data_IF_190800983906
#
_entry.id   IF_190800983906
#
_cell.length_a   1.000
_cell.length_b   1.000
_cell.length_c   1.000
_cell.angle_alpha   90.00
_cell.angle_beta   90.00
_cell.angle_gamma   90.00
#
_symmetry.space_group_name_H-M   'P 1'
#
loop_
_entity.id
_entity.type
_entity.pdbx_description
1 polymer ?
#
# COMPACT_ATOMS: atom_id res chain seq x y z
N UNK A 1 -21.45 -16.33 -18.42
CA UNK A 1 -20.59 -15.49 -17.51
C UNK A 1 -19.22 -15.73 -17.98
N UNK A 2 -19.22 -14.90 -18.58
CA UNK A 2 -17.47 -14.46 -18.66
C UNK A 2 -16.67 -13.54 -18.02
N UNK A 3 -16.19 -14.01 -16.85
CA UNK A 3 -15.19 -13.24 -15.87
C UNK A 3 -14.48 -12.16 -16.86
N UNK A 4 -14.93 -10.91 -16.72
CA UNK A 4 -13.86 -10.17 -17.21
C UNK A 4 -12.31 -9.74 -16.65
N UNK A 5 -11.84 -10.96 -16.46
CA UNK A 5 -10.36 -11.08 -16.61
C UNK A 5 -9.65 -9.82 -16.18
N UNK A 6 -9.67 -8.67 -15.36
CA UNK A 6 -8.74 -7.79 -15.15
C UNK A 6 -7.51 -8.14 -14.71
N UNK A 7 -6.89 -7.93 -16.26
CA UNK A 7 -5.24 -8.65 -16.44
C UNK A 7 -4.34 -7.58 -15.51
N UNK A 8 -3.81 -8.44 -14.63
CA UNK A 8 -2.95 -8.15 -13.50
C UNK A 8 -1.66 -7.19 -14.41
N UNK A 9 -1.64 -5.81 -13.98
CA UNK A 9 -0.65 -4.95 -14.07
C UNK A 9 -0.28 -5.58 -12.18
N UNK A 10 -0.08 -6.34 -11.66
CA UNK A 10 0.32 -6.68 -10.44
C UNK A 10 1.52 -8.00 -10.26
N UNK A 11 2.11 -8.68 -11.53
CA UNK A 11 2.91 -9.36 -11.50
C UNK A 11 4.10 -8.54 -11.72
N UNK A 12 4.59 -7.96 -10.29
CA UNK A 12 6.20 -7.08 -10.07
C UNK A 12 6.08 -7.04 -9.33
N UNK A 13 5.22 -6.27 -8.22
CA UNK A 13 5.38 -5.57 -7.07
C UNK A 13 5.73 -6.15 -5.96
N UNK A 14 6.87 -5.52 -5.20
CA UNK A 14 7.70 -6.00 -4.67
C UNK A 14 6.32 -6.30 -3.10
N UNK A 15 6.17 -7.17 -2.02
CA UNK A 15 5.46 -7.87 -1.09
C UNK A 15 5.50 -6.91 -0.16
N UNK A 16 5.53 -5.22 0.00
CA UNK A 16 5.37 -4.20 0.33
C UNK A 16 4.02 -3.91 0.96
N UNK A 17 3.24 -4.59 2.05
CA UNK A 17 2.01 -3.85 2.04
C UNK A 17 1.10 -2.51 1.48
N UNK A 18 0.67 -2.70 0.56
CA UNK A 18 -0.03 -0.90 0.23
C UNK A 18 -0.76 -0.13 1.42
N UNK A 19 -1.46 -1.45 2.29
CA UNK A 19 -2.71 -0.73 3.01
C UNK A 19 -1.92 -0.14 4.10
N UNK A 20 -0.41 -0.14 4.46
CA UNK A 20 0.34 0.26 5.51
C UNK A 20 0.95 1.43 5.41
N UNK A 21 1.45 1.63 4.10
CA UNK A 21 2.20 3.09 4.09
C UNK A 21 1.16 3.81 3.75
N UNK A 22 -0.07 3.69 3.42
CA UNK A 22 -1.46 5.03 3.29
C UNK A 22 -1.71 5.38 4.89
N UNK A 23 -1.37 4.45 5.82
CA UNK A 23 -1.70 4.90 7.15
C UNK A 23 -0.35 5.56 7.71
N UNK A 24 0.94 5.64 7.19
CA UNK A 24 1.64 6.22 7.71
C UNK A 24 1.36 7.66 7.50
N UNK A 25 1.27 7.85 6.40
CA UNK A 25 1.62 9.39 5.93
C UNK A 25 0.62 10.26 6.98
N UNK A 26 -0.17 9.84 7.24
CA UNK A 26 -0.98 10.51 8.58
C UNK A 26 -0.75 10.60 9.95
N UNK A 27 0.46 9.98 10.29
CA UNK A 27 1.30 10.02 11.19
C UNK A 27 2.79 10.30 11.43
N UNK A 28 2.59 11.82 11.65
CA UNK A 28 3.82 12.53 11.69
C UNK A 28 5.28 12.18 12.52
N UNK A 29 6.17 11.21 12.50
CA UNK A 29 7.24 11.20 13.24
C UNK A 29 8.14 11.88 12.75
N UNK A 30 8.13 13.19 13.32
CA UNK A 30 9.32 14.42 13.04
C UNK A 30 10.19 14.06 14.29
N UNK A 31 11.83 12.90 14.16
CA UNK A 31 12.46 12.49 14.38
C UNK A 31 13.56 13.22 14.09
N UNK A 32 13.48 14.48 14.27
CA UNK A 32 14.41 15.68 14.80
C UNK A 32 15.56 15.47 15.38
N UNK A 33 16.85 14.92 14.94
CA UNK A 33 17.77 14.59 16.16
C UNK A 33 18.91 15.66 15.50
N UNK A 34 19.58 16.75 15.95
CA UNK A 34 20.49 17.86 15.61
C UNK A 34 21.93 16.93 16.25
N UNK A 35 22.71 16.74 15.52
CA UNK A 35 23.80 16.55 15.24
C UNK A 35 24.97 17.41 16.05
N UNK A 36 24.98 17.08 17.42
CA UNK A 36 25.85 18.04 18.15
C UNK A 36 27.42 17.61 17.68
N UNK A 37 27.98 18.05 17.10
CA UNK A 37 29.60 18.75 16.92
C UNK A 37 30.15 18.54 18.13
N UNK A 38 30.55 18.13 19.03
CA UNK A 38 31.64 18.12 20.00
C UNK A 38 33.02 18.36 19.47
N UNK A 39 33.20 19.58 19.78
CA UNK A 39 34.49 20.68 19.54
C UNK A 39 35.31 19.85 20.84
N UNK A 40 35.98 18.86 20.45
CA UNK A 40 37.08 18.81 21.50
C UNK A 40 38.55 19.65 20.98
N UNK A 41 39.16 20.79 21.75
CA UNK A 41 40.33 21.67 21.62
C UNK A 41 41.50 21.14 21.74
N UNK A 42 42.26 21.10 20.64
CA UNK A 42 43.48 21.06 20.98
C UNK A 42 44.77 20.38 21.39
N UNK A 43 45.13 19.51 20.10
CA UNK A 43 46.47 19.56 19.69
C UNK A 43 46.96 19.19 18.70
N UNK A 44 47.64 19.79 17.61
CA UNK A 44 48.22 19.76 16.58
C UNK A 44 49.17 18.60 16.05
N UNK A 45 49.34 17.45 15.66
CA UNK A 45 50.13 16.87 14.98
C UNK A 45 49.32 16.15 13.44
N UNK A 46 50.15 16.24 12.19
CA UNK A 46 50.55 16.15 11.00
C UNK A 46 49.02 16.69 10.07
N UNK A 47 48.70 17.41 8.94
CA UNK A 47 47.93 17.46 8.34
C UNK A 47 47.85 15.94 7.28
N UNK A 48 47.49 14.91 8.01
CA UNK A 48 46.61 13.96 7.60
C UNK A 48 45.68 14.06 6.79
N UNK A 49 45.59 13.81 5.33
CA UNK A 49 44.20 14.26 4.44
C UNK A 49 42.93 13.47 5.59
N UNK A 50 41.94 14.08 5.98
CA UNK A 50 41.46 14.53 6.55
C UNK A 50 40.68 12.90 6.20
N UNK A 51 40.47 11.82 7.54
CA UNK A 51 40.20 10.78 6.88
C UNK A 51 38.51 10.25 7.12
N UNK A 52 38.43 10.22 5.80
CA UNK A 52 37.04 9.74 5.32
C UNK A 52 36.23 8.81 6.26
N UNK A 53 34.67 9.42 6.31
CA UNK A 53 34.12 8.43 7.82
C UNK A 53 34.23 6.97 7.30
N UNK A 54 34.68 6.25 7.76
CA UNK A 54 34.39 4.87 7.25
C UNK A 54 33.31 4.73 6.67
N UNK A 55 31.81 5.32 7.33
CA UNK A 55 30.34 5.29 6.62
C UNK A 55 29.99 6.47 5.85
N UNK A 56 30.99 7.00 5.19
CA UNK A 56 30.83 8.38 4.43
C UNK A 56 29.76 7.76 3.09
N UNK A 57 29.90 6.73 2.56
CA UNK A 57 28.80 5.96 1.73
C UNK A 57 27.66 5.60 2.39
N UNK A 58 27.54 5.16 3.45
CA UNK A 58 26.23 5.33 4.34
C UNK A 58 25.02 6.96 4.25
N UNK A 59 26.00 7.84 4.85
CA UNK A 59 25.72 9.22 5.12
C UNK A 59 25.35 10.42 3.78
N UNK A 60 25.75 9.76 2.63
CA UNK A 60 25.55 10.21 1.00
C UNK A 60 24.07 9.73 0.59
N UNK A 61 24.09 8.52 0.88
CA UNK A 61 22.85 7.63 0.50
C UNK A 61 21.80 8.13 1.37
N UNK A 62 22.02 8.30 2.74
CA UNK A 62 20.21 8.54 3.52
C UNK A 62 20.17 10.21 3.11
N UNK A 63 21.01 10.92 2.37
CA UNK A 63 20.43 12.23 2.13
C UNK A 63 19.94 12.27 0.75
N UNK A 64 19.83 11.12 -0.40
CA UNK A 64 19.72 11.20 -1.42
C UNK A 64 18.18 10.29 -1.32
N UNK A 65 18.50 9.71 -0.07
CA UNK A 65 17.31 8.82 0.21
C UNK A 65 16.10 9.62 0.65
N UNK A 66 16.78 10.59 1.57
CA UNK A 66 16.00 11.92 2.73
C UNK A 66 14.92 12.62 1.66
N UNK A 67 15.41 13.49 0.31
CA UNK A 67 15.29 13.85 -1.22
C UNK A 67 14.48 12.70 -1.66
N UNK A 68 14.46 11.77 -1.77
CA UNK A 68 13.63 10.64 -2.25
C UNK A 68 11.98 10.63 -2.09
N UNK A 69 12.65 10.72 -0.61
CA UNK A 69 11.44 10.98 0.67
C UNK A 69 10.33 11.76 0.33
N UNK A 70 10.82 12.77 0.52
CA UNK A 70 10.34 13.99 0.20
C UNK A 70 9.79 14.27 -1.18
N UNK A 71 10.11 13.62 -2.37
CA UNK A 71 9.27 13.66 -3.33
C UNK A 71 7.75 12.64 -3.14
N UNK A 72 8.37 11.63 -2.52
CA UNK A 72 7.38 10.62 -2.17
C UNK A 72 6.29 11.25 -1.41
N UNK A 73 6.37 11.91 -0.55
CA UNK A 73 5.22 12.65 0.72
C UNK A 73 4.74 13.81 -0.43
N UNK A 74 5.13 14.60 -1.23
CA UNK A 74 4.74 15.36 -2.05
C UNK A 74 3.88 14.42 -3.42
N UNK A 75 3.99 12.79 -3.71
CA UNK A 75 3.10 12.99 -4.33
C UNK A 75 2.01 12.14 -3.65
N UNK A 76 2.32 11.67 -2.45
CA UNK A 76 1.44 11.37 -1.63
C UNK A 76 0.31 12.64 -1.54
N UNK A 77 0.57 13.49 -1.19
CA UNK A 77 -0.67 14.94 -0.73
C UNK A 77 -1.30 14.92 -2.01
N UNK A 78 -0.56 14.71 -3.48
CA UNK A 78 -1.20 14.82 -4.55
C UNK A 78 -1.89 13.99 -5.15
N UNK A 79 -1.40 12.73 -4.82
CA UNK A 79 -2.81 11.87 -4.50
C UNK A 79 -4.07 11.72 -3.57
N UNK A 80 -3.47 12.04 -2.65
CA UNK A 80 -5.02 12.49 -2.09
C UNK A 80 -5.30 13.61 -1.87
N UNK A 81 -5.45 14.74 -2.29
CA UNK A 81 -6.03 15.76 -2.96
C UNK A 81 -6.92 15.31 -3.85
N UNK A 82 -6.33 14.53 -4.75
CA UNK A 82 -6.86 14.16 -6.46
C UNK A 82 -7.68 13.52 -5.78
N UNK A 83 -7.65 12.25 -4.85
CA UNK A 83 -8.86 11.30 -4.86
C UNK A 83 -9.92 11.72 -3.92
N UNK A 84 -9.95 12.92 -3.17
CA UNK A 84 -10.49 13.83 -2.48
C UNK A 84 -11.72 14.41 -3.11
N UNK A 85 -10.79 14.93 -4.40
CA UNK A 85 -11.75 15.72 -5.43
C UNK A 85 -12.67 14.89 -6.16
N UNK A 86 -12.21 13.59 -6.59
CA UNK A 86 -13.04 12.61 -7.55
C UNK A 86 -13.55 11.98 -6.55
N UNK A 87 -13.61 11.97 -5.52
CA UNK A 87 -14.82 11.30 -4.34
C UNK A 87 -15.90 11.88 -4.50
N UNK A 88 -15.55 13.16 -4.59
CA UNK A 88 -17.01 14.52 -4.67
C UNK A 88 -17.16 14.64 -5.49
N UNK A 89 -16.87 13.89 -6.60
CA UNK A 89 -17.97 14.03 -8.08
C UNK A 89 -18.11 12.48 -8.16
N UNK A 90 -18.49 11.58 -7.24
CA UNK A 90 -18.62 9.95 -8.00
C UNK A 90 -20.51 10.48 -7.45
N UNK A 91 -20.96 9.70 -8.03
CA UNK A 91 -22.62 9.40 -8.07
C UNK A 91 -22.46 8.65 -6.99
N UNK A 92 -24.18 8.66 -6.58
CA UNK A 92 -24.60 8.42 -5.55
C UNK A 92 -24.84 6.80 -5.89
N UNK A 93 -24.33 6.04 -5.05
CA UNK A 93 -24.64 4.33 -4.98
C UNK A 93 -25.82 3.92 -5.21
N UNK A 94 -26.53 2.88 -6.51
CA UNK A 94 -27.37 2.26 -6.42
C UNK A 94 -27.90 1.52 -5.47
N UNK A 95 -29.31 1.57 -5.33
CA UNK A 95 -29.83 0.28 -4.21
C UNK A 95 -29.07 -0.83 -4.29
N UNK A 96 -29.28 -1.49 -3.36
CA UNK A 96 -28.59 -2.61 -2.86
C UNK A 96 -29.95 -3.93 -3.84
N UNK A 97 -29.86 -4.59 -4.00
CA UNK A 97 -30.58 -5.60 -4.99
C UNK A 97 -31.40 -6.51 -3.20
N UNK A 98 -32.64 -6.38 -3.29
CA UNK A 98 -33.16 -7.00 -1.98
C UNK A 98 -34.18 -7.80 -2.62
N UNK A 99 -34.15 -9.26 -2.11
CA UNK A 99 -34.85 -10.21 -2.92
C UNK A 99 -36.35 -9.85 -2.39
N UNK A 100 -37.66 -10.14 -3.81
CA UNK A 100 -38.36 -9.49 -3.00
C UNK A 100 -39.55 -10.93 -2.79
N UNK A 101 -40.18 -10.90 -1.49
CA UNK A 101 -40.87 -12.13 -1.17
C UNK A 101 -41.50 -12.23 -2.06
N UNK A 102 -41.84 -13.81 -1.93
CA UNK A 102 -43.00 -14.61 -2.82
C UNK A 102 -44.48 -14.11 -2.00
N UNK A 103 -45.36 -13.39 -2.82
CA UNK A 103 -46.60 -13.55 -2.23
C UNK A 103 -46.96 -14.74 -1.67
N UNK A 104 -47.89 -14.34 -0.77
CA UNK A 104 -48.78 -15.74 0.16
C UNK A 104 -49.55 -16.74 -1.27
N UNK A 105 -50.32 -16.34 -1.61
CA UNK A 105 -51.17 -17.08 -2.35
C UNK A 105 -50.20 -17.78 -3.37
N UNK A 106 -49.13 -17.61 -4.12
CA UNK A 106 -48.18 -17.95 -5.04
C UNK A 106 -47.41 -19.00 -4.00
N UNK A 107 -47.03 -18.96 -3.18
CA UNK A 107 -46.36 -19.18 -1.73
C UNK A 107 -47.08 -20.49 -1.70
N UNK A 108 -48.61 -20.73 -1.02
CA UNK A 108 -49.24 -21.77 -1.32
C UNK A 108 -49.62 -22.93 -2.36
N UNK A 109 -49.35 -22.13 -3.42
CA UNK A 109 -49.85 -23.02 -4.83
C UNK A 109 -48.42 -23.50 -5.18
N UNK A 110 -47.37 -23.07 -5.00
CA UNK A 110 -45.97 -23.67 -5.01
C UNK A 110 -45.62 -24.84 -3.96
N UNK A 111 -46.13 -24.45 -2.42
CA UNK A 111 -45.88 -25.41 -1.54
C UNK A 111 -47.03 -27.15 -1.93
N UNK A 112 -48.03 -26.61 -2.61
CA UNK A 112 -49.18 -27.76 -2.55
C UNK A 112 -48.56 -28.30 -4.09
N UNK A 113 -47.89 -27.98 -5.09
CA UNK A 113 -47.14 -28.55 -6.03
C UNK A 113 -46.13 -29.40 -5.51
N UNK A 114 -45.51 -28.67 -4.60
CA UNK A 114 -43.85 -29.50 -3.88
C UNK A 114 -44.59 -30.67 -3.31
N UNK A 115 -45.34 -30.74 -2.73
CA UNK A 115 -46.49 -31.97 -1.61
C UNK A 115 -47.06 -32.92 -3.13
N UNK A 116 -47.07 -32.94 -4.19
CA UNK A 116 -48.08 -33.42 -5.28
C UNK A 116 -47.63 -33.64 -6.12
N UNK A 117 -46.16 -34.20 -6.32
CA UNK A 117 -45.75 -34.46 -7.44
C UNK A 117 -44.86 -33.33 -8.15
N UNK A 118 -43.59 -32.64 -8.38
CA UNK A 118 -42.88 -31.98 -8.66
C UNK A 118 -42.77 -31.71 -10.14
N UNK A 119 -44.14 -31.38 -11.08
CA UNK A 119 -44.57 -31.53 -12.18
C UNK A 119 -44.36 -29.90 -12.93
N UNK A 120 -44.96 -29.89 -13.81
CA UNK A 120 -44.43 -28.06 -14.93
C UNK A 120 -44.95 -27.07 -13.43
N UNK A 121 -44.11 -26.06 -13.44
CA UNK A 121 -44.56 -25.04 -12.51
C UNK A 121 -45.50 -24.38 -12.72
N UNK A 122 -46.83 -24.02 -12.03
CA UNK A 122 -48.09 -23.35 -12.64
C UNK A 122 -47.53 -21.76 -13.70
N UNK A 123 -48.26 -21.19 -14.36
CA UNK A 123 -47.74 -19.89 -14.77
C UNK A 123 -47.90 -19.08 -13.96
N UNK A 124 -48.53 -18.95 -13.12
CA UNK A 124 -48.36 -17.89 -11.72
C UNK A 124 -47.33 -17.69 -11.14
N UNK A 125 -46.17 -18.83 -10.90
CA UNK A 125 -45.28 -19.08 -10.46
C UNK A 125 -43.71 -18.93 -11.35
N UNK A 126 -44.17 -19.33 -12.67
CA UNK A 126 -43.32 -18.73 -13.90
C UNK A 126 -43.50 -17.16 -13.62
N UNK A 127 -44.35 -16.36 -14.01
CA UNK A 127 -44.20 -15.21 -14.23
C UNK A 127 -44.03 -14.72 -13.38
N UNK A 128 -43.98 -14.90 -11.73
CA UNK A 128 -43.71 -14.08 -10.87
C UNK A 128 -41.97 -14.13 -11.02
N UNK A 129 -41.48 -15.50 -11.09
CA UNK A 129 -39.89 -16.15 -10.72
C UNK A 129 -39.46 -14.96 -12.02
N UNK A 130 -40.22 -14.60 -13.77
CA UNK A 130 -39.58 -14.40 -14.83
C UNK A 130 -39.90 -12.30 -14.31
N UNK A 131 -40.71 -11.86 -13.31
CA UNK A 131 -40.44 -10.72 -12.95
C UNK A 131 -39.36 -10.26 -12.41
N UNK A 132 -39.20 -11.25 -11.20
CA UNK A 132 -38.21 -11.13 -10.29
C UNK A 132 -36.90 -10.74 -11.04
N UNK A 133 -36.47 -11.89 -12.09
CA UNK A 133 -34.91 -11.87 -12.93
C UNK A 133 -35.64 -10.85 -13.50
N UNK A 134 -36.64 -9.88 -14.55
CA UNK A 134 -36.24 -9.05 -15.19
C UNK A 134 -35.99 -7.49 -13.93
N UNK A 135 -36.26 -7.56 -12.83
CA UNK A 135 -36.03 -6.70 -12.06
C UNK A 135 -34.75 -6.90 -11.79
N UNK A 136 -34.21 -7.82 -11.22
CA UNK A 136 -32.77 -8.21 -10.90
C UNK A 136 -32.00 -7.81 -12.03
N UNK A 137 -32.23 -8.26 -13.21
CA UNK A 137 -31.33 -7.78 -14.23
C UNK A 137 -31.41 -6.35 -14.57
N UNK A 138 -32.61 -5.49 -14.03
CA UNK A 138 -32.74 -4.19 -14.19
C UNK A 138 -31.55 -3.42 -13.26
N UNK A 139 -31.34 -4.08 -11.80
CA UNK A 139 -30.64 -3.35 -10.94
C UNK A 139 -29.36 -3.90 -11.01
N UNK A 140 -28.81 -4.66 -11.66
CA UNK A 140 -27.56 -5.16 -11.52
C UNK A 140 -27.47 -4.33 -13.39
N UNK A 141 -27.75 -3.99 -14.66
CA UNK A 141 -27.12 -3.12 -15.14
C UNK A 141 -27.36 -1.61 -15.04
N UNK A 142 -28.27 -1.16 -13.54
CA UNK A 142 -27.72 -0.21 -12.57
C UNK A 142 -26.64 0.11 -11.98
N UNK A 143 -25.65 -1.02 -11.66
CA UNK A 143 -24.82 -1.38 -11.09
C UNK A 143 -23.27 -1.10 -12.15
N UNK A 144 -23.76 -2.01 -13.54
CA UNK A 144 -22.88 -1.99 -14.19
C UNK A 144 -22.57 -0.26 -14.77
N UNK A 145 -23.84 0.46 -15.07
CA UNK A 145 -24.03 1.77 -15.47
C UNK A 145 -23.07 2.27 -14.55
N UNK A 146 -23.03 2.60 -13.11
CA UNK A 146 -22.67 3.00 -12.17
C UNK A 146 -21.23 2.95 -12.08
N UNK A 147 -20.87 1.51 -11.93
CA UNK A 147 -19.09 1.21 -11.88
C UNK A 147 -18.54 1.80 -13.21
N UNK A 148 -19.65 1.78 -14.35
CA UNK A 148 -18.61 2.07 -15.41
C UNK A 148 -18.75 3.67 -15.36
N UNK A 149 -19.34 4.38 -15.10
CA UNK A 149 -19.33 5.90 -14.89
C UNK A 149 -18.19 6.43 -13.67
N UNK A 150 -18.11 5.64 -12.45
CA UNK A 150 -16.80 5.43 -11.58
C UNK A 150 -15.41 5.77 -12.49
N UNK A 151 -15.06 4.42 -13.22
CA UNK A 151 -14.12 3.76 -14.02
C UNK A 151 -13.84 4.94 -14.90
N UNK A 152 -14.59 5.89 -15.47
CA UNK A 152 -14.80 7.04 -16.35
C UNK A 152 -14.08 8.08 -16.04
N UNK A 153 -15.02 8.38 -14.64
CA UNK A 153 -14.61 9.62 -13.98
C UNK A 153 -12.84 9.37 -12.92
N UNK A 154 -12.34 7.95 -12.63
CA UNK A 154 -10.98 7.84 -12.24
C UNK A 154 -10.25 8.35 -13.55
N UNK A 155 -11.07 7.44 -14.49
CA UNK A 155 -9.79 8.10 -15.91
C UNK A 155 -9.32 9.28 -16.48
N UNK A 156 -10.58 9.81 -16.57
CA UNK A 156 -10.93 11.43 -16.83
C UNK A 156 -10.17 12.66 -15.77
N UNK A 157 -9.96 11.97 -14.41
CA UNK A 157 -9.31 12.62 -13.64
C UNK A 157 -7.90 12.46 -13.39
N UNK A 158 -7.35 11.34 -14.01
CA UNK A 158 -6.25 11.18 -14.16
C UNK A 158 -5.60 10.19 -12.93
N UNK A 159 -6.30 9.62 -11.78
CA UNK A 159 -5.99 8.31 -10.85
C UNK A 159 -5.27 7.62 -10.69
N UNK A 160 -5.27 6.90 -11.71
CA UNK A 160 -4.37 6.18 -12.15
C UNK A 160 -2.76 6.46 -12.60
N UNK A 161 -2.82 7.39 -13.19
CA UNK A 161 -1.02 8.15 -13.08
C UNK A 161 -0.83 9.00 -11.98
N UNK A 162 -1.65 9.27 -11.30
CA UNK A 162 -1.00 9.60 -9.99
C UNK A 162 -0.69 8.61 -8.77
N UNK A 163 -1.40 7.89 -8.77
CA UNK A 163 -1.11 6.29 -8.07
C UNK A 163 0.68 6.02 -8.63
N UNK A 164 0.42 5.46 -9.91
CA UNK A 164 1.58 5.05 -10.41
C UNK A 164 2.90 6.13 -10.35
N UNK A 165 2.85 7.47 -10.48
CA UNK A 165 3.39 8.34 -9.52
C UNK A 165 3.96 7.95 -8.31
N UNK A 166 2.71 8.06 -7.57
CA UNK A 166 3.62 7.68 -5.79
C UNK A 166 3.78 6.88 -6.19
N UNK A 167 3.99 5.33 -6.35
CA UNK A 167 4.35 4.15 -6.58
C UNK A 167 5.89 4.06 -6.86
N UNK A 168 5.79 4.59 -7.94
CA UNK A 168 7.49 4.90 -8.32
C UNK A 168 8.30 5.65 -7.16
N UNK A 169 7.87 6.81 -6.58
CA UNK A 169 8.83 7.62 -5.69
C UNK A 169 8.62 6.14 -4.46
N UNK A 170 7.59 5.49 -3.95
CA UNK A 170 7.58 4.29 -2.87
C UNK A 170 8.78 3.31 -3.03
N UNK A 171 9.04 2.57 -4.46
CA UNK A 171 9.53 2.41 -5.08
C UNK A 171 11.11 2.51 -5.03
N UNK A 172 11.18 4.11 -5.34
CA UNK A 172 12.62 4.20 -5.31
C UNK A 172 13.26 4.56 -3.76
N UNK A 173 12.13 5.07 -2.39
CA UNK A 173 12.82 4.92 -0.95
C UNK A 173 13.17 3.39 -0.48
N UNK A 174 12.68 2.08 -1.03
CA UNK A 174 12.84 1.09 -1.25
C UNK A 174 13.93 0.70 -2.14
N UNK A 175 14.29 0.84 -2.69
CA UNK A 175 15.92 0.74 -3.55
C UNK A 175 16.59 1.30 -2.83
N UNK A 176 16.32 2.79 -2.34
CA UNK A 176 17.48 3.35 -1.35
C UNK A 176 17.81 3.02 0.00
N UNK A 177 16.40 2.06 0.47
CA UNK A 177 16.82 1.34 1.62
C UNK A 177 17.48 -0.45 1.52
N UNK A 178 16.98 -0.95 0.33
CA UNK A 178 17.92 -2.05 0.29
C UNK A 178 19.47 -1.88 -0.43
N UNK A 179 19.68 -0.64 -0.73
CA UNK A 179 20.89 -0.38 -1.07
C UNK A 179 21.58 0.39 0.35
N UNK A 180 21.24 1.11 1.06
CA UNK A 180 21.73 1.43 2.79
C UNK A 180 21.86 -0.13 3.26
N UNK A 181 20.93 -0.96 3.16
CA UNK A 181 21.02 -2.32 4.08
C UNK A 181 22.08 -3.29 3.40
N UNK A 182 22.55 -2.87 2.67
CA UNK A 182 23.48 -4.17 1.90
C UNK A 182 25.16 -3.31 1.82
N UNK A 183 25.46 -2.31 2.60
CA UNK A 183 26.12 -1.36 2.28
C UNK A 183 27.00 -2.12 3.79
N UNK A 184 27.54 -2.45 4.58
CA UNK A 184 28.65 -2.92 5.43
C UNK A 184 28.13 -1.17 6.95
N UNK A 185 27.90 -1.32 7.59
CA UNK A 185 28.34 -0.54 8.72
C UNK A 185 29.27 -0.49 9.97
N UNK A 186 30.49 0.38 9.72
CA UNK A 186 31.56 0.27 10.47
C UNK A 186 31.24 1.35 12.37
N UNK A 187 30.26 2.10 11.94
CA UNK A 187 30.10 2.28 13.15
C UNK A 187 28.61 2.34 13.31
N UNK A 188 28.28 2.71 15.25
CA UNK A 188 26.92 2.88 15.48
C UNK A 188 25.85 3.96 14.27
N UNK A 189 26.35 5.11 14.34
CA UNK A 189 25.87 6.13 13.26
C UNK A 189 25.75 5.35 12.13
N UNK A 190 26.32 4.61 11.31
CA UNK A 190 26.27 4.02 10.03
C UNK A 190 25.00 2.87 10.72
N UNK A 191 25.11 2.27 11.30
CA UNK A 191 23.45 1.35 11.83
C UNK A 191 22.70 1.86 11.94
N UNK A 192 22.79 2.97 12.50
CA UNK A 192 21.70 4.27 12.90
C UNK A 192 20.72 4.63 10.86
N UNK A 193 21.79 4.74 10.35
CA UNK A 193 21.30 5.14 9.22
C UNK A 193 20.71 3.85 8.58
N UNK A 194 20.72 2.62 8.48
CA UNK A 194 20.01 1.67 7.97
C UNK A 194 18.91 1.66 9.13
N UNK A 195 18.75 1.81 10.60
CA UNK A 195 16.94 1.80 11.07
C UNK A 195 16.55 3.15 10.54
N UNK A 196 16.91 4.14 10.53
CA UNK A 196 15.94 5.49 9.68
C UNK A 196 15.70 5.18 8.03
N UNK A 197 16.66 4.49 7.45
CA UNK A 197 16.20 4.05 5.95
C UNK A 197 14.69 3.17 6.21
N UNK A 198 15.09 2.00 6.92
CA UNK A 198 13.75 0.97 7.55
C UNK A 198 12.60 1.84 7.98
N UNK A 199 12.70 2.61 8.65
CA UNK A 199 11.57 3.60 9.15
C UNK A 199 10.69 4.32 7.88
N UNK A 200 11.67 4.73 7.05
CA UNK A 200 11.21 5.54 5.81
C UNK A 200 10.71 4.71 5.09
N UNK A 201 11.17 3.65 4.80
CA UNK A 201 10.75 2.66 3.51
C UNK A 201 9.04 2.21 3.97
N UNK A 202 8.54 2.51 5.40
CA UNK A 202 7.50 1.73 6.04
C UNK A 202 7.76 0.45 7.14
N UNK A 203 8.95 0.30 7.40
CA UNK A 203 9.73 -1.04 8.36
C UNK A 203 9.04 -0.05 9.97
N UNK A 204 8.43 -1.23 10.87
CA UNK A 204 7.79 -0.85 11.87
C UNK A 204 8.74 -1.50 12.76
N UNK A 205 8.98 -0.31 14.06
CA UNK A 205 10.18 -0.59 14.71
C UNK A 205 9.11 -1.79 16.38
N UNK A 206 8.29 -0.99 16.11
CA UNK A 206 7.57 -1.66 17.62
C UNK A 206 7.38 -2.31 17.80
N UNK A 207 6.43 -3.40 16.76
CA UNK A 207 5.38 -4.29 16.97
C UNK A 207 6.27 -5.65 17.03
N UNK A 208 5.61 -6.22 18.15
CA UNK A 208 6.00 -7.66 18.90
C UNK A 208 6.47 -8.75 17.86
N UNK A 209 5.31 -8.74 16.84
CA UNK A 209 5.45 -9.47 15.41
C UNK A 209 6.18 -9.05 14.36
N UNK A 210 8.06 -8.67 14.77
CA UNK A 210 8.86 -8.36 13.88
C UNK A 210 8.86 -9.85 13.04
N UNK A 211 8.97 -9.75 11.65
CA UNK A 211 8.95 -9.83 10.45
C UNK A 211 9.97 -10.43 9.82
N UNK A 212 10.32 -11.84 10.26
CA UNK A 212 11.91 -12.52 10.73
C UNK A 212 12.77 -12.44 9.26
N UNK A 213 11.82 -11.96 7.93
CA UNK A 213 12.99 -12.03 6.84
C UNK A 213 12.84 -9.97 6.71
N UNK A 214 12.99 -9.28 7.97
CA UNK A 214 13.07 -7.98 7.68
C UNK A 214 14.65 -8.15 7.55
N UNK A 215 14.81 -7.69 6.31
CA UNK A 215 16.69 -7.29 5.81
C UNK A 215 17.41 -6.21 6.63
N UNK A 216 16.44 -5.30 6.97
CA UNK A 216 17.20 -4.18 7.84
C UNK A 216 18.05 -4.93 8.95
N UNK A 217 16.66 -5.60 9.47
CA UNK A 217 17.47 -5.82 10.73
C UNK A 217 18.20 -7.26 10.90
N UNK A 218 18.02 -7.70 9.45
CA UNK A 218 19.00 -8.87 9.64
C UNK A 218 20.05 -8.03 9.14
N UNK A 219 20.45 -7.12 7.89
CA UNK A 219 21.53 -6.61 7.92
C UNK A 219 22.41 -5.69 8.91
N UNK A 220 21.58 -5.11 10.08
CA UNK A 220 22.30 -4.16 11.21
C UNK A 220 22.76 -5.77 12.31
N UNK A 221 22.07 -7.21 12.29
CA UNK A 221 22.65 -7.98 13.39
C UNK A 221 23.95 -8.93 12.74
N UNK A 222 24.28 -8.46 10.89
CA UNK A 222 25.67 -8.86 10.53
C UNK A 222 26.29 -7.72 10.83
N UNK A 223 26.25 -6.49 10.69
CA UNK A 223 27.14 -5.51 11.41
C UNK A 223 27.39 -5.42 13.07
N UNK A 224 26.85 -5.72 13.87
CA UNK A 224 26.70 -6.13 15.18
C UNK A 224 27.97 -7.21 15.40
N UNK A 225 27.62 -8.05 14.39
CA UNK A 225 28.59 -9.99 14.59
C UNK A 225 29.98 -8.76 14.34
N UNK A 226 29.87 -8.45 12.71
CA UNK A 226 31.50 -8.03 12.59
C UNK A 226 32.60 -7.20 13.66
N UNK A 227 31.17 -6.20 14.43
CA UNK A 227 32.20 -5.68 15.13
C UNK A 227 32.34 -6.14 16.92
N UNK A 228 31.55 -7.29 16.94
CA UNK A 228 31.54 -7.79 18.01
C UNK A 228 32.72 -8.80 17.53
N UNK A 229 32.92 -9.42 16.76
CA UNK A 229 34.32 -10.11 16.25
C UNK A 229 35.80 -9.99 15.88
N UNK A 230 35.71 -8.64 16.10
CA UNK A 230 36.93 -7.73 16.12
C UNK A 230 37.02 -6.87 14.51
N UNK A 231 37.57 -5.73 14.43
CA UNK A 231 37.91 -5.25 13.19
C UNK A 231 39.32 -5.55 12.74
N UNK A 232 39.61 -6.94 12.60
CA UNK A 232 41.24 -7.57 12.39
C UNK A 232 40.68 -8.47 10.71
N UNK A 233 40.56 -7.35 9.77
CA UNK A 233 41.58 -7.48 8.33
C UNK A 233 42.09 -5.89 8.10
#
# INVERSE_FOLDING_TARGET
>A
MSNITVRAAAEGMPAINRRRLLNLTGAGLALAATAASVRNASATPPVAAAAEHPDAELFALEKEMEAAHARMETAAEANSTLSDKIEALLPPRPPKWEDPDMPDHLHEINLDRRLRDMGEIPEPIRAWFKERREQKAANEALHDAYHAKIAEIHREGGVDAAEEAFNACVSEVDEFTKRICSIPAHTFEGMVVKLRAHVRSGGEIEKEEMYLDDYAFASIAADIRRLATGGDA
#
